data_IF_513232668952
#
_entry.id   IF_513232668952
#
_cell.length_a   1.000
_cell.length_b   1.000
_cell.length_c   1.000
_cell.angle_alpha   90.00
_cell.angle_beta   90.00
_cell.angle_gamma   90.00
#
_symmetry.space_group_name_H-M   'P 1'
#
loop_
_entity.id
_entity.type
_entity.pdbx_description
1 polymer ?
#
# COMPACT_ATOMS: atom_id res chain seq x y z
N UNK A 1 -13.11 5.65 12.60
CA UNK A 1 -12.68 6.18 11.52
C UNK A 1 -12.71 4.94 10.11
N UNK A 2 -13.57 5.05 9.49
CA UNK A 2 -13.60 4.04 8.51
C UNK A 2 -12.48 4.20 7.26
N UNK A 3 -11.81 3.47 7.59
CA UNK A 3 -10.24 3.59 6.78
C UNK A 3 -10.99 2.46 5.18
N UNK A 4 -10.32 2.81 3.98
CA UNK A 4 -11.06 1.96 3.12
C UNK A 4 -10.37 0.10 3.36
N UNK A 5 -9.51 0.21 3.72
CA UNK A 5 -8.81 -1.22 4.46
C UNK A 5 -9.19 -1.74 6.12
N UNK A 6 -9.90 -0.81 6.17
CA UNK A 6 -10.60 -1.81 7.67
C UNK A 6 -11.95 -2.64 7.28
N UNK A 7 -12.07 -2.51 6.34
CA UNK A 7 -13.15 -3.84 5.03
C UNK A 7 -12.86 -4.55 5.59
N UNK A 8 -10.94 -5.06 5.07
CA UNK A 8 -10.20 -6.13 5.16
C UNK A 8 -9.15 -6.37 6.08
N UNK A 9 -10.06 -7.56 6.72
CA UNK A 9 -9.30 -7.07 8.15
C UNK A 9 -7.85 -7.86 8.31
N UNK A 10 -7.56 -8.32 7.38
CA UNK A 10 -5.98 -9.54 7.36
C UNK A 10 -5.00 -8.44 6.49
N UNK A 11 -5.57 -8.04 5.04
CA UNK A 11 -5.21 -6.64 4.57
C UNK A 11 -4.35 -5.73 5.43
N UNK A 12 -5.46 -4.96 5.98
CA UNK A 12 -5.31 -3.49 7.09
C UNK A 12 -4.40 -4.16 7.81
N UNK A 13 -4.55 -5.52 8.63
CA UNK A 13 -3.92 -5.77 9.77
C UNK A 13 -2.57 -6.12 9.64
N UNK A 14 -2.05 -6.22 8.01
CA UNK A 14 -0.83 -5.92 7.36
C UNK A 14 -0.24 -4.55 6.98
N UNK A 15 -1.42 -3.99 6.76
CA UNK A 15 -0.87 -2.35 6.27
C UNK A 15 -0.47 -1.68 7.42
N UNK A 16 -1.23 -2.04 8.57
CA UNK A 16 -1.01 -1.72 9.95
C UNK A 16 0.21 -1.84 10.81
N UNK A 17 1.05 -3.07 10.22
CA UNK A 17 2.52 -3.25 10.82
C UNK A 17 3.26 -2.30 10.25
N UNK A 18 3.41 -1.61 8.76
CA UNK A 18 4.15 -0.63 8.64
C UNK A 18 4.23 0.45 8.91
N UNK A 19 3.28 0.52 9.79
CA UNK A 19 3.59 2.44 10.70
C UNK A 19 4.51 1.90 12.04
N UNK A 20 5.20 0.59 12.37
CA UNK A 20 6.00 0.39 13.42
C UNK A 20 7.46 -0.43 12.50
N UNK A 21 7.79 -0.40 10.97
CA UNK A 21 8.03 -1.08 10.53
C UNK A 21 9.25 0.23 10.42
N UNK A 22 10.47 -0.76 10.12
CA UNK A 22 11.77 0.35 10.06
C UNK A 22 11.83 0.19 8.19
N UNK A 23 12.58 1.30 8.44
CA UNK A 23 12.36 1.86 6.36
C UNK A 23 13.37 0.82 5.40
N UNK A 24 14.35 0.47 6.38
CA UNK A 24 15.13 -0.47 5.38
C UNK A 24 14.48 -2.03 5.23
N UNK A 25 13.77 -2.64 6.03
CA UNK A 25 13.17 -3.68 6.30
C UNK A 25 11.66 -3.36 4.79
N UNK A 26 11.60 -1.78 5.39
CA UNK A 26 9.86 -2.03 4.83
C UNK A 26 9.98 -1.62 2.99
N UNK A 27 11.33 -0.82 2.74
CA UNK A 27 10.86 -0.37 1.32
C UNK A 27 11.22 -1.68 0.51
N UNK A 28 11.69 -2.44 0.67
CA UNK A 28 11.79 -3.61 -0.21
C UNK A 28 10.56 -4.42 -0.02
N UNK A 29 9.58 -4.18 0.71
CA UNK A 29 7.81 -5.13 0.74
C UNK A 29 7.42 -4.05 -0.03
N UNK A 30 7.46 -2.73 -0.22
CA UNK A 30 6.31 -1.32 -1.01
C UNK A 30 6.92 -1.88 -2.76
N UNK A 31 7.86 -2.28 -2.65
CA UNK A 31 8.54 -2.02 -3.97
C UNK A 31 7.99 -2.94 -4.43
N UNK A 32 8.05 -4.80 -3.90
CA UNK A 32 7.60 -6.00 -4.40
C UNK A 32 5.95 -5.52 -4.87
N UNK A 33 5.22 -4.63 -3.62
CA UNK A 33 4.02 -4.48 -4.05
C UNK A 33 3.77 -3.74 -5.59
N UNK A 34 4.64 -2.82 -5.31
CA UNK A 34 4.39 -1.86 -6.57
C UNK A 34 4.61 -2.77 -7.92
N UNK A 35 5.24 -3.60 -7.88
CA UNK A 35 5.75 -4.39 -8.79
C UNK A 35 4.62 -5.53 -9.35
N UNK A 36 4.35 -5.93 -8.55
CA UNK A 36 3.28 -6.98 -8.55
C UNK A 36 1.73 -6.18 -9.15
N UNK A 37 1.44 -4.96 -8.54
CA UNK A 37 0.64 -4.02 -9.13
C UNK A 37 0.93 -3.96 -10.93
N UNK A 38 2.11 -2.98 -11.32
CA UNK A 38 3.00 -2.74 -12.05
C UNK A 38 2.47 -4.07 -13.38
N UNK A 39 2.88 -5.20 -12.75
CA UNK A 39 2.58 -6.50 -13.28
C UNK A 39 1.07 -6.95 -14.06
N UNK A 40 0.05 -6.46 -13.16
CA UNK A 40 -1.11 -6.97 -13.20
C UNK A 40 -2.22 -6.01 -13.52
N UNK A 41 -2.01 -4.49 -13.28
CA UNK A 41 -3.04 -3.44 -13.44
C UNK A 41 -2.22 -2.10 -13.47
N UNK A 42 -1.35 -2.09 -14.70
CA UNK A 42 -0.28 -1.16 -14.75
C UNK A 42 -0.79 0.07 -14.82
N UNK A 43 -2.03 0.55 -15.40
CA UNK A 43 -3.17 1.59 -15.30
C UNK A 43 -3.33 2.02 -13.82
N UNK A 44 -3.09 1.39 -12.62
CA UNK A 44 -3.44 2.11 -11.59
C UNK A 44 -1.86 3.29 -10.85
N UNK A 45 -0.86 3.09 -11.84
CA UNK A 45 0.27 3.63 -11.61
C UNK A 45 0.80 4.73 -12.40
N UNK A 46 -0.09 5.28 -12.87
CA UNK A 46 -0.04 6.73 -13.97
C UNK A 46 -0.26 7.98 -12.72
N UNK A 47 0.78 9.32 -13.89
CA UNK A 47 1.34 10.02 -13.54
C UNK A 47 0.23 10.91 -12.62
N UNK A 48 -1.25 10.92 -13.65
CA UNK A 48 -2.35 11.53 -12.68
C UNK A 48 -2.52 11.46 -11.33
N UNK A 49 -2.70 10.15 -10.85
CA UNK A 49 -2.87 9.54 -9.75
C UNK A 49 -1.62 9.57 -8.52
N UNK A 50 -0.70 9.95 -8.94
CA UNK A 50 0.63 10.52 -8.60
C UNK A 50 0.48 11.80 -8.10
N UNK A 51 -0.04 12.57 -8.90
CA UNK A 51 -0.56 14.06 -8.46
C UNK A 51 -1.81 14.10 -7.46
N UNK A 52 -2.16 13.48 -7.31
CA UNK A 52 -3.68 13.36 -6.26
C UNK A 52 -3.10 13.31 -4.85
N UNK A 53 -1.43 13.85 -4.67
CA UNK A 53 -1.21 14.14 -3.14
C UNK A 53 -1.52 15.13 -2.38
N UNK A 54 -2.33 14.98 -1.40
CA UNK A 54 -2.88 16.12 -0.64
C UNK A 54 -2.19 17.11 0.03
N UNK A 55 -1.89 17.95 -0.52
CA UNK A 55 -0.98 18.98 0.19
C UNK A 55 -1.17 19.83 1.33
N UNK A 56 -2.40 19.62 2.00
CA UNK A 56 -3.01 19.72 3.29
C UNK A 56 -1.85 19.02 4.51
N UNK A 57 -1.11 19.50 4.97
CA UNK A 57 -0.24 18.47 5.47
C UNK A 57 -1.12 17.81 7.30
N UNK A 58 -2.13 19.08 8.00
CA UNK A 58 -2.89 19.01 9.34
C UNK A 58 -3.62 18.26 9.01
N UNK A 59 -4.02 16.99 8.28
CA UNK A 59 -5.05 16.33 7.55
C UNK A 59 -4.13 15.16 7.09
N UNK A 60 -3.20 14.89 7.07
CA UNK A 60 -2.32 13.68 6.53
C UNK A 60 -2.33 12.82 7.54
N UNK A 61 -2.90 11.31 7.01
CA UNK A 61 -2.55 10.35 7.93
C UNK A 61 -0.93 9.61 7.75
N UNK A 62 -0.68 8.86 8.75
CA UNK A 62 0.78 8.65 9.40
C UNK A 62 1.32 7.70 7.41
N UNK A 63 0.62 7.30 6.93
CA UNK A 63 1.56 6.89 5.67
C UNK A 63 1.40 7.96 4.45
N UNK A 64 0.79 8.59 4.89
CA UNK A 64 0.56 9.58 3.63
C UNK A 64 2.09 10.82 4.22
N UNK A 65 2.75 10.89 5.41
CA UNK A 65 4.43 11.61 5.54
C UNK A 65 5.76 10.89 4.91
N UNK A 66 5.20 9.56 4.29
CA UNK A 66 6.61 8.67 3.81
C UNK A 66 6.05 8.75 2.47
N UNK A 67 6.23 9.21 0.95
CA UNK A 67 5.46 9.28 -0.25
C UNK A 67 5.72 7.78 -0.55
N UNK A 68 6.76 6.89 0.01
CA UNK A 68 6.32 5.22 -0.62
C UNK A 68 5.32 4.59 -0.52
N UNK A 69 5.05 4.72 1.09
CA UNK A 69 3.79 4.45 1.82
C UNK A 69 2.56 5.71 1.02
N UNK A 70 2.98 6.43 0.97
CA UNK A 70 1.60 7.15 0.44
C UNK A 70 1.20 6.36 -0.92
N UNK A 71 2.04 6.18 -2.04
CA UNK A 71 1.82 5.75 -3.34
C UNK A 71 1.22 4.60 -2.96
N UNK A 72 2.09 3.61 -2.35
CA UNK A 72 1.47 2.24 -2.11
C UNK A 72 0.07 2.57 -1.54
N UNK A 73 -0.48 3.13 -0.42
CA UNK A 73 -2.03 2.85 0.16
C UNK A 73 -3.07 4.03 -0.75
N UNK A 74 -2.35 4.60 -1.63
CA UNK A 74 -3.17 5.42 -2.46
C UNK A 74 -3.32 4.31 -3.84
N UNK A 75 -2.64 3.89 -4.40
CA UNK A 75 -2.55 2.85 -5.67
C UNK A 75 -3.60 1.31 -4.80
N UNK A 76 -3.58 0.93 -3.72
CA UNK A 76 -4.64 -0.27 -3.14
C UNK A 76 -5.66 0.55 -2.98
N UNK A 77 -5.97 2.05 -2.72
CA UNK A 77 -7.62 2.23 -2.40
C UNK A 77 -8.46 2.46 -3.86
N UNK A 78 -7.44 2.49 -4.86
CA UNK A 78 -8.02 2.46 -6.29
C UNK A 78 -7.68 0.91 -6.63
N UNK A 79 -7.65 0.13 -6.32
CA UNK A 79 -7.12 -1.11 -6.78
C UNK A 79 -8.65 -1.89 -6.38
N UNK A 80 -8.85 -2.95 -7.53
CA UNK A 80 -9.61 -4.01 -7.66
C UNK A 80 -9.65 -5.04 -6.26
N UNK A 81 -10.70 -5.74 -6.08
CA UNK A 81 -10.60 -7.02 -5.15
C UNK A 81 -9.54 -7.63 -5.50
N UNK A 82 -9.09 -8.23 -6.75
CA UNK A 82 -8.30 -9.17 -7.26
C UNK A 82 -6.84 -8.63 -7.20
N UNK A 83 -6.54 -7.37 -7.09
CA UNK A 83 -5.24 -6.84 -6.94
C UNK A 83 -5.18 -6.76 -5.18
N UNK A 84 -6.00 -6.16 -4.72
CA UNK A 84 -6.17 -6.47 -3.23
C UNK A 84 -5.32 -7.57 -3.05
N UNK A 85 -6.32 -8.26 -2.80
CA UNK A 85 -6.19 -9.89 -2.75
C UNK A 85 -4.71 -10.99 -2.92
N UNK A 86 -4.39 -10.47 -3.94
CA UNK A 86 -2.81 -10.99 -4.67
C UNK A 86 -1.78 -10.00 -3.57
N UNK A 87 -2.05 -8.59 -3.24
CA UNK A 87 -0.94 -8.15 -2.10
C UNK A 87 -1.08 -8.74 -0.79
N UNK A 88 -2.97 -8.76 -0.45
CA UNK A 88 -2.76 -9.57 0.84
C UNK A 88 -2.22 -11.54 0.93
N UNK A 89 -2.62 -11.49 -0.09
CA UNK A 89 -1.64 -12.95 -0.34
C UNK A 89 0.23 -13.06 0.15
N UNK A 90 0.33 -12.27 -1.08
CA UNK A 90 1.72 -11.82 -0.84
C UNK A 90 2.03 -11.26 0.49
N UNK A 91 1.63 -10.69 1.51
CA UNK A 91 2.22 -9.83 2.87
C UNK A 91 1.56 -11.43 3.70
N UNK A 92 0.78 -12.41 3.68
CA UNK A 92 0.24 -13.21 4.44
C UNK A 92 1.73 -14.65 4.46
N UNK A 93 2.38 -14.53 3.26
CA UNK A 93 3.12 -15.97 3.03
C UNK A 93 4.76 -15.25 2.79
N UNK A 94 4.84 -13.93 2.90
CA UNK A 94 6.10 -13.30 3.29
C UNK A 94 7.07 -14.27 4.20
N UNK A 95 6.41 -14.57 5.20
CA UNK A 95 7.08 -15.39 6.43
C UNK A 95 7.77 -16.60 5.69
N UNK A 96 7.41 -16.93 4.84
CA UNK A 96 7.86 -18.39 4.62
C UNK A 96 9.02 -19.28 3.20
N UNK A 97 9.47 -17.58 2.60
CA UNK A 97 10.45 -17.26 1.97
C UNK A 97 11.45 -16.38 3.13
N UNK A 98 12.46 -17.23 3.80
CA UNK A 98 13.92 -16.71 4.64
C UNK A 98 14.58 -17.69 4.65
#
# INVERSE_FOLDING_TARGET
MNRWYDKRPRLGKKLDAFKAMDQKVREPILNEIISLVKKNKPSLLTFEKALDYRFDSFRLRWYEHDPHLWLVFNVLQLADVAILELVEHYLENRHLVT
#
